data_IF_968432051900
#
_entry.id   IF_968432051900
#
_cell.length_a   1.000
_cell.length_b   1.000
_cell.length_c   1.000
_cell.angle_alpha   90.00
_cell.angle_beta   90.00
_cell.angle_gamma   90.00
#
_symmetry.space_group_name_H-M   'P 1'
#
loop_
_entity.id
_entity.type
_entity.pdbx_description
1 polymer ?
#
# COMPACT_ATOMS: atom_id res chain seq x y z
N UNK A 1 -4.07 7.12 -0.05
CA UNK A 1 -3.56 6.28 -1.06
C UNK A 1 -1.88 6.64 -1.01
N UNK A 2 -1.43 4.85 -0.75
CA UNK A 2 -0.20 4.78 -0.11
C UNK A 2 0.27 3.96 -1.79
N UNK A 3 1.05 3.62 -2.42
CA UNK A 3 1.51 3.13 -3.32
C UNK A 3 3.04 3.10 -2.89
N UNK A 4 3.82 2.00 -3.28
CA UNK A 4 4.91 1.06 -3.13
C UNK A 4 5.74 0.04 -4.16
N UNK A 5 6.41 0.08 -4.60
CA UNK A 5 7.13 -0.91 -5.58
C UNK A 5 8.46 -1.56 -4.72
N UNK A 6 8.45 -2.87 -4.84
CA UNK A 6 8.97 -3.84 -4.38
C UNK A 6 10.20 -3.88 -5.10
N UNK A 7 11.61 -3.86 -4.46
CA UNK A 7 12.54 -5.07 -5.60
C UNK A 7 12.17 -5.73 -5.96
N UNK A 8 12.63 -6.33 -7.28
CA UNK A 8 12.46 -7.54 -8.28
C UNK A 8 12.58 -8.63 -7.26
N UNK A 9 11.24 -9.41 -7.38
CA UNK A 9 11.36 -10.76 -6.39
C UNK A 9 11.24 -10.37 -4.87
N UNK A 10 10.70 -9.20 -4.55
CA UNK A 10 10.70 -9.20 -2.55
C UNK A 10 8.97 -8.82 -2.79
N UNK A 11 8.11 -8.66 -3.14
CA UNK A 11 6.82 -8.05 -3.23
C UNK A 11 6.64 -8.94 -1.76
N UNK A 12 6.85 -10.45 -1.86
CA UNK A 12 6.13 -10.80 -0.67
C UNK A 12 6.69 -10.61 0.43
N UNK A 13 7.80 -10.34 0.52
CA UNK A 13 8.54 -9.65 2.27
C UNK A 13 8.08 -8.49 2.41
N UNK A 14 8.05 -7.80 1.20
CA UNK A 14 7.12 -6.11 1.49
C UNK A 14 5.52 -6.51 2.03
N UNK A 15 5.00 -7.43 1.33
CA UNK A 15 3.66 -7.51 1.81
C UNK A 15 3.46 -7.80 2.92
N UNK A 16 4.44 -8.68 3.68
CA UNK A 16 4.20 -9.01 5.16
C UNK A 16 4.15 -7.95 5.95
N UNK A 17 5.37 -7.13 5.60
CA UNK A 17 5.38 -6.15 6.17
C UNK A 17 4.58 -5.03 6.47
N UNK A 18 3.95 -4.51 5.09
CA UNK A 18 2.47 -4.30 4.89
C UNK A 18 1.05 -4.92 5.48
N UNK A 19 0.92 -5.88 6.05
CA UNK A 19 -0.27 -6.52 6.28
C UNK A 19 0.33 -6.22 7.71
N UNK A 20 1.70 -6.37 8.13
CA UNK A 20 1.75 -6.18 9.73
C UNK A 20 1.32 -4.47 10.26
N UNK A 21 1.73 -3.79 9.67
CA UNK A 21 1.66 -2.31 9.37
C UNK A 21 0.46 -1.43 9.59
N UNK A 22 -0.36 -2.31 8.60
CA UNK A 22 -1.86 -1.42 8.40
C UNK A 22 -2.72 -2.21 9.45
N UNK A 23 -2.60 -1.39 10.80
CA UNK A 23 -3.65 -1.99 11.71
C UNK A 23 -5.17 -1.53 11.65
N UNK A 24 -5.45 -1.08 10.08
CA UNK A 24 -7.01 -0.04 10.50
C UNK A 24 -8.03 -0.79 9.21
N UNK A 25 -9.18 -0.41 9.44
CA UNK A 25 -9.90 -0.41 8.08
C UNK A 25 -9.13 0.31 6.49
N UNK A 26 -8.73 -1.01 5.78
CA UNK A 26 -7.67 -0.82 4.30
C UNK A 26 -8.21 -1.79 3.86
N UNK A 27 -8.48 -1.33 1.89
CA UNK A 27 -8.19 -2.04 0.86
C UNK A 27 -6.62 -2.40 0.64
N UNK A 28 -5.66 -3.50 0.45
CA UNK A 28 -4.54 -4.03 -0.11
C UNK A 28 -4.79 -4.56 -1.54
N UNK A 29 -3.74 -3.99 -2.44
CA UNK A 29 -4.38 -4.70 -3.95
C UNK A 29 -2.89 -5.18 -4.54
N UNK A 30 -2.37 -6.01 -5.23
CA UNK A 30 -1.37 -6.45 -5.98
C UNK A 30 -1.56 -6.00 -7.29
N UNK A 31 -0.57 -5.20 -7.53
CA UNK A 31 -0.31 -4.78 -8.92
C UNK A 31 0.85 -5.84 -9.79
N UNK A 32 0.99 -5.70 -10.81
CA UNK A 32 2.31 -5.94 -11.72
C UNK A 32 3.61 -4.70 -11.37
N UNK A 33 4.68 -5.66 -11.61
CA UNK A 33 5.96 -5.01 -11.31
C UNK A 33 6.01 -5.08 -9.94
N UNK A 34 5.61 -5.81 -9.05
CA UNK A 34 6.20 -6.00 -7.48
C UNK A 34 5.62 -5.19 -6.55
N UNK A 35 4.53 -4.68 -7.06
CA UNK A 35 3.88 -3.21 -6.60
C UNK A 35 2.65 -3.79 -6.03
N UNK A 36 2.55 -2.91 -4.75
CA UNK A 36 1.75 -3.01 -3.97
C UNK A 36 1.14 -1.50 -3.52
N UNK A 37 -0.38 -1.60 -3.56
CA UNK A 37 -1.30 -0.29 -3.68
C UNK A 37 -2.28 -0.49 -2.17
N UNK A 38 -2.28 0.30 -1.32
CA UNK A 38 -2.90 0.33 0.19
C UNK A 38 -3.88 1.86 0.35
N UNK A 39 -4.82 1.29 0.16
CA UNK A 39 -6.33 2.16 0.61
C UNK A 39 -6.62 2.34 1.89
N UNK A 40 -5.99 3.09 2.32
CA UNK A 40 -6.18 3.33 4.19
C UNK A 40 -7.19 4.21 4.50
N UNK A 41 -8.76 3.98 5.29
CA UNK A 41 -9.36 4.97 5.84
C UNK A 41 -8.87 5.53 6.98
N UNK A 42 -9.07 6.91 7.29
CA UNK A 42 -9.09 7.38 8.38
C UNK A 42 -7.85 7.80 8.88
N UNK A 43 -6.86 7.99 7.94
CA UNK A 43 -5.35 7.89 8.35
C UNK A 43 -4.78 9.31 7.30
N UNK A 44 -3.54 9.50 7.91
CA UNK A 44 -2.93 10.99 7.25
C UNK A 44 -1.82 10.46 6.65
N UNK A 45 -0.96 9.54 7.33
CA UNK A 45 0.52 8.98 6.87
C UNK A 45 0.80 7.50 7.20
N UNK A 46 1.05 6.85 6.42
CA UNK A 46 1.15 4.92 6.49
C UNK A 46 2.55 5.26 6.94
N UNK A 47 3.37 4.42 7.41
CA UNK A 47 4.99 4.16 7.61
C UNK A 47 5.67 4.05 6.70
N UNK A 48 7.10 4.39 6.37
CA UNK A 48 7.75 4.18 5.69
C UNK A 48 8.64 2.51 5.90
N UNK A 49 8.74 1.92 5.14
CA UNK A 49 9.01 0.20 5.03
C UNK A 49 10.81 0.29 4.60
N UNK A 50 11.37 -0.58 5.39
CA UNK A 50 12.88 -1.08 4.92
C UNK A 50 13.13 -0.25 3.38
N UNK A 51 14.09 0.83 3.67
CA UNK A 51 14.64 1.01 2.30
C UNK A 51 14.91 0.08 1.40
N UNK A 52 16.02 -1.15 1.79
CA UNK A 52 16.37 -2.34 1.23
C UNK A 52 14.75 -2.97 0.45
N UNK A 53 13.80 -3.06 1.29
CA UNK A 53 12.83 -3.97 0.22
C UNK A 53 12.26 -2.75 -1.20
N UNK A 54 12.81 -1.39 -1.49
CA UNK A 54 11.92 -0.86 -2.13
C UNK A 54 12.83 -0.67 -3.38
N UNK A 55 12.08 -0.73 -4.77
CA UNK A 55 12.42 0.11 -5.75
C UNK A 55 12.73 1.59 -6.09
N UNK A 56 11.91 1.81 -5.17
CA UNK A 56 11.84 3.30 -5.58
C UNK A 56 11.38 3.91 -4.11
N UNK A 57 11.27 5.25 -3.71
CA UNK A 57 10.71 5.77 -2.25
C UNK A 57 9.14 5.47 -2.60
N UNK A 58 8.35 5.60 -1.47
CA UNK A 58 6.63 5.27 -1.28
C UNK A 58 6.27 6.69 -1.97
N UNK A 59 4.74 6.00 -2.54
CA UNK A 59 3.95 7.23 -3.00
C UNK A 59 2.96 7.40 -1.83
N UNK A 60 2.71 8.74 -1.79
CA UNK A 60 1.20 8.94 -0.76
C UNK A 60 0.83 10.01 -0.49
N UNK A 61 -0.59 10.02 -0.70
CA UNK A 61 -0.96 11.50 -0.84
C UNK A 61 -2.70 11.16 -0.01
N UNK A 62 -3.30 12.37 0.39
CA UNK A 62 -4.65 12.45 1.11
C UNK A 62 -5.90 12.01 0.03
N UNK A 63 -6.78 10.73 0.59
CA UNK A 63 -7.97 11.16 -0.50
C UNK A 63 -9.10 10.84 0.65
N UNK A 64 -10.54 11.54 -0.07
CA UNK A 64 -11.40 11.11 0.73
C UNK A 64 -12.29 10.09 -0.21
N UNK A 65 -13.19 9.54 0.68
CA UNK A 65 -13.94 8.25 0.31
C UNK A 65 -15.27 9.33 -0.08
N UNK A 66 -15.42 9.08 -1.53
CA UNK A 66 -17.06 9.48 -2.07
C UNK A 66 -17.89 9.14 -1.86
N UNK A 67 -17.86 8.00 -2.62
CA UNK A 67 -19.09 6.71 -2.41
C UNK A 67 -18.37 4.97 -3.25
N UNK A 68 -19.19 4.47 -2.79
CA UNK A 68 -19.08 2.65 -2.97
C UNK A 68 -20.08 2.42 -4.40
N UNK A 69 -19.58 2.12 -5.48
CA UNK A 69 -20.85 1.62 -6.23
C UNK A 69 -20.94 0.44 -6.24
N UNK A 70 -21.73 -0.41 -6.08
CA UNK A 70 -22.40 -1.68 -5.88
C UNK A 70 -22.12 -2.30 -7.21
N UNK A 71 -21.45 -3.68 -7.19
CA UNK A 71 -21.45 -4.41 -8.65
C UNK A 71 -22.55 -4.83 -8.71
N UNK A 72 -22.99 -5.60 -9.70
CA UNK A 72 -24.35 -6.43 -10.72
C UNK A 72 -23.64 -7.80 -9.94
#
# INVERSE_FOLDING_TARGET
MWEVRAVPGRREELLRWVEATVRREADIYLGGEDRIVVIARGVERLPDPPAELLARPVHQWPFRHHRRVPGV
#
